data_IF_159917340821
#
_entry.id   IF_159917340821
#
_cell.length_a   1.000
_cell.length_b   1.000
_cell.length_c   1.000
_cell.angle_alpha   90.00
_cell.angle_beta   90.00
_cell.angle_gamma   90.00
#
_symmetry.space_group_name_H-M   'P 1'
#
loop_
_entity.id
_entity.type
_entity.pdbx_description
1 polymer ?
#
# COMPACT_ATOMS: atom_id res chain seq x y z
N UNK A 1 10.48 78.58 -27.96
CA UNK A 1 11.10 77.97 -27.02
C UNK A 1 10.91 76.42 -26.74
N UNK A 2 11.69 75.88 -27.31
CA UNK A 2 12.03 74.86 -27.57
C UNK A 2 12.86 73.70 -26.32
N UNK A 3 11.94 72.54 -26.34
CA UNK A 3 12.27 71.49 -24.92
C UNK A 3 13.52 71.87 -24.44
N UNK A 4 13.64 71.19 -23.23
CA UNK A 4 15.00 70.63 -22.49
C UNK A 4 14.48 69.19 -22.64
N UNK A 5 15.13 68.48 -22.99
CA UNK A 5 15.13 66.77 -23.21
C UNK A 5 16.12 66.46 -22.37
N UNK A 6 16.06 66.20 -20.76
CA UNK A 6 16.91 65.94 -19.78
C UNK A 6 16.56 63.80 -20.07
N UNK A 7 17.78 63.52 -20.73
CA UNK A 7 18.07 61.90 -21.32
C UNK A 7 19.10 61.30 -19.65
N UNK A 8 17.54 61.03 -18.73
CA UNK A 8 17.85 60.07 -17.95
C UNK A 8 19.08 58.51 -18.52
N UNK A 9 20.36 58.80 -18.12
CA UNK A 9 21.13 57.46 -18.23
C UNK A 9 20.66 56.52 -17.05
N UNK A 10 19.94 55.48 -17.40
CA UNK A 10 19.83 54.32 -17.18
C UNK A 10 21.24 53.27 -16.94
N UNK A 11 21.58 53.03 -15.39
CA UNK A 11 22.48 52.88 -15.28
C UNK A 11 22.47 51.32 -15.78
N UNK A 12 23.02 50.46 -16.34
CA UNK A 12 22.76 48.82 -16.00
C UNK A 12 23.43 48.09 -15.03
N UNK A 13 22.28 47.48 -14.02
CA UNK A 13 22.84 47.18 -12.76
C UNK A 13 24.31 46.16 -13.35
N UNK A 14 24.99 45.81 -12.74
CA UNK A 14 26.28 44.62 -13.20
C UNK A 14 25.20 43.27 -12.50
N UNK A 15 25.32 42.57 -13.43
CA UNK A 15 24.39 41.44 -12.91
C UNK A 15 25.54 40.65 -12.38
N UNK A 16 25.55 40.11 -10.76
CA UNK A 16 26.19 39.40 -9.81
C UNK A 16 26.24 38.27 -10.82
N UNK A 17 27.27 37.55 -10.74
CA UNK A 17 26.91 35.94 -11.12
C UNK A 17 27.37 35.25 -9.71
N UNK A 18 27.05 33.62 -10.05
CA UNK A 18 27.77 33.36 -8.73
C UNK A 18 29.16 32.89 -9.10
N UNK A 19 29.39 32.49 -7.95
CA UNK A 19 31.45 32.24 -8.20
C UNK A 19 31.10 30.89 -8.32
N UNK A 20 32.58 30.15 -8.96
CA UNK A 20 32.88 28.87 -9.05
C UNK A 20 32.55 28.00 -7.60
N UNK A 21 33.06 28.66 -6.50
CA UNK A 21 32.93 28.15 -5.42
C UNK A 21 31.67 28.28 -4.78
N UNK A 22 31.02 29.75 -4.81
CA UNK A 22 29.74 29.16 -4.50
C UNK A 22 28.52 28.17 -5.16
N UNK A 23 28.83 27.89 -6.49
CA UNK A 23 28.50 26.70 -7.09
C UNK A 23 28.70 25.10 -6.35
N UNK A 24 29.89 24.87 -6.12
CA UNK A 24 30.86 24.35 -6.23
C UNK A 24 30.23 23.64 -4.35
N UNK A 25 30.25 24.59 -3.33
CA UNK A 25 29.57 24.78 -2.12
C UNK A 25 28.03 24.36 -1.95
N UNK A 26 27.40 24.89 -2.87
CA UNK A 26 25.89 24.52 -2.61
C UNK A 26 26.25 22.69 -3.58
N UNK A 27 26.99 22.68 -4.33
CA UNK A 27 26.76 21.34 -5.14
C UNK A 27 27.03 20.29 -3.63
N UNK A 28 27.92 20.85 -3.05
CA UNK A 28 28.51 19.56 -2.27
C UNK A 28 27.38 20.00 -0.66
N UNK A 29 26.51 20.80 -0.72
CA UNK A 29 25.64 20.98 0.48
C UNK A 29 24.37 20.02 -0.13
N UNK A 30 23.71 20.59 -1.32
CA UNK A 30 22.63 19.26 -1.69
C UNK A 30 23.29 17.77 -1.99
N UNK A 31 24.96 17.24 -1.78
CA UNK A 31 24.87 16.00 -2.35
C UNK A 31 25.15 15.49 -0.95
N UNK A 32 25.47 16.27 0.34
CA UNK A 32 25.10 15.94 1.94
C UNK A 32 24.13 15.85 2.14
N UNK A 33 22.83 16.48 1.86
CA UNK A 33 21.39 16.73 2.19
C UNK A 33 21.05 15.26 1.29
N UNK A 34 20.84 14.97 -0.26
CA UNK A 34 20.75 13.80 -0.69
C UNK A 34 21.14 12.84 -0.76
N UNK A 35 22.56 12.49 -0.50
CA UNK A 35 22.58 10.71 0.55
C UNK A 35 22.04 10.53 1.32
N UNK A 36 21.51 11.35 2.62
CA UNK A 36 21.20 10.98 3.94
C UNK A 36 19.51 10.74 3.57
N UNK A 37 18.86 11.85 2.48
CA UNK A 37 17.53 11.78 2.33
C UNK A 37 16.74 10.85 1.91
N UNK A 38 17.38 10.57 0.29
CA UNK A 38 17.08 9.48 -0.63
C UNK A 38 16.94 7.89 0.14
N UNK A 39 17.77 7.30 0.72
CA UNK A 39 17.67 6.28 1.32
C UNK A 39 16.34 6.25 2.41
N UNK A 40 16.17 7.27 3.14
CA UNK A 40 15.15 7.36 3.70
C UNK A 40 13.67 7.46 3.23
N UNK A 41 13.75 8.46 1.91
CA UNK A 41 12.48 8.15 1.18
C UNK A 41 11.99 6.83 0.51
N UNK A 42 13.49 5.96 0.21
CA UNK A 42 13.22 4.99 -0.18
C UNK A 42 12.31 3.78 0.40
N UNK A 43 12.74 3.86 1.75
CA UNK A 43 12.19 2.97 3.20
C UNK A 43 11.22 3.36 3.15
N UNK A 44 10.44 4.82 3.19
CA UNK A 44 8.98 4.81 3.98
C UNK A 44 8.24 4.42 2.51
N UNK A 45 8.86 4.85 0.82
CA UNK A 45 7.71 4.17 0.14
C UNK A 45 7.97 3.05 -0.12
N UNK A 46 8.82 2.09 0.72
CA UNK A 46 8.06 0.64 0.31
C UNK A 46 7.44 0.30 1.56
N UNK A 47 7.32 1.21 2.72
CA UNK A 47 6.20 0.79 3.85
C UNK A 47 4.72 0.84 3.19
N UNK A 48 4.74 2.28 2.40
CA UNK A 48 3.26 2.58 1.55
C UNK A 48 2.85 1.38 0.87
N UNK A 49 3.94 0.63 0.66
CA UNK A 49 3.37 -0.56 -0.66
C UNK A 49 2.63 -1.67 0.13
N UNK A 50 3.72 -1.92 1.45
CA UNK A 50 3.25 -3.00 1.96
C UNK A 50 1.86 -2.89 2.76
N UNK A 51 1.63 -1.07 3.53
CA UNK A 51 0.46 -1.07 4.07
C UNK A 51 -0.76 -0.78 3.16
N UNK A 52 -0.44 -0.63 2.01
CA UNK A 52 -1.58 -0.72 1.06
C UNK A 52 -1.81 -1.98 0.37
N UNK A 53 -1.14 -2.64 0.37
CA UNK A 53 -1.42 -4.21 -0.23
C UNK A 53 -2.48 -4.93 1.07
N UNK A 54 -1.74 -4.82 2.52
CA UNK A 54 -2.52 -4.89 3.56
C UNK A 54 -3.79 -4.79 3.47
N UNK A 55 -3.84 -3.30 2.80
CA UNK A 55 -5.22 -2.28 3.46
C UNK A 55 -6.38 -3.24 2.02
N UNK A 56 -5.67 -3.37 0.83
CA UNK A 56 -6.63 -4.02 -0.30
C UNK A 56 -6.98 -5.49 0.21
N UNK A 57 -6.00 -6.46 0.53
CA UNK A 57 -5.62 -7.92 1.09
C UNK A 57 -7.06 -7.51 2.19
N UNK A 58 -7.37 -7.15 2.87
CA UNK A 58 -8.30 -7.05 4.39
C UNK A 58 -9.47 -6.81 3.71
N UNK A 59 -9.59 -5.53 3.02
CA UNK A 59 -10.88 -5.27 1.72
C UNK A 59 -11.44 -6.45 1.12
N UNK A 60 -10.44 -6.96 -0.08
CA UNK A 60 -11.11 -7.97 -0.58
C UNK A 60 -11.41 -9.40 0.24
N UNK A 61 -10.81 -9.55 1.30
CA UNK A 61 -11.33 -10.47 2.54
C UNK A 61 -12.50 -10.18 2.82
N UNK A 62 -13.00 -8.80 3.06
CA UNK A 62 -14.56 -8.53 3.54
C UNK A 62 -15.69 -8.23 2.38
N UNK A 63 -15.32 -8.11 1.29
CA UNK A 63 -15.92 -7.94 0.05
C UNK A 63 -15.94 -9.44 -0.11
N UNK A 64 -15.56 -10.54 0.10
CA UNK A 64 -15.93 -11.98 -0.18
C UNK A 64 -17.29 -12.38 -0.22
N UNK A 65 -18.07 -11.90 0.87
CA UNK A 65 -19.44 -12.17 1.48
C UNK A 65 -20.29 -11.37 0.12
N UNK A 66 -19.63 -10.76 -0.33
CA UNK A 66 -20.64 -10.06 -1.32
C UNK A 66 -20.70 -10.56 -3.01
N UNK A 67 -19.25 -11.14 -2.54
CA UNK A 67 -18.81 -11.47 -3.88
C UNK A 67 -19.48 -12.58 -4.02
N UNK A 68 -19.63 -13.58 -2.79
CA UNK A 68 -20.43 -14.83 -2.84
C UNK A 68 -22.20 -14.89 -3.15
N UNK A 69 -22.41 -13.66 -2.68
CA UNK A 69 -23.77 -13.21 -2.97
C UNK A 69 -24.39 -13.08 -4.10
N UNK A 70 -23.15 -11.99 -4.79
CA UNK A 70 -23.50 -11.23 -6.21
C UNK A 70 -23.30 -12.76 -7.21
N UNK A 71 -22.32 -13.81 -7.09
CA UNK A 71 -22.33 -14.80 -7.56
C UNK A 71 -22.89 -15.83 -7.34
N UNK A 72 -23.95 -15.97 -6.56
CA UNK A 72 -24.77 -17.21 -6.66
C UNK A 72 -23.89 -18.41 -5.80
N UNK A 73 -22.59 -18.03 -5.71
CA UNK A 73 -21.14 -19.20 -5.12
C UNK A 73 -21.08 -19.13 -3.70
N UNK A 74 -20.82 -20.48 -2.80
CA UNK A 74 -19.84 -20.31 -1.44
C UNK A 74 -18.48 -19.78 -2.00
N UNK A 75 -17.59 -19.32 -0.90
CA UNK A 75 -16.56 -19.74 -1.03
C UNK A 75 -15.93 -19.90 0.43
N UNK A 76 -14.69 -20.49 0.19
CA UNK A 76 -13.88 -20.57 1.73
C UNK A 76 -12.14 -20.36 1.68
N UNK A 77 -12.20 -20.09 2.65
CA UNK A 77 -10.71 -19.62 3.20
C UNK A 77 -10.03 -21.10 3.58
N UNK A 78 -9.31 -21.77 3.19
CA UNK A 78 -8.18 -22.73 3.80
C UNK A 78 -7.05 -22.64 4.26
N UNK A 79 -6.36 -22.97 5.11
CA UNK A 79 -5.12 -23.12 4.61
C UNK A 79 -4.23 -23.89 3.73
N UNK A 80 -4.00 -24.05 2.71
CA UNK A 80 -2.88 -24.66 2.04
C UNK A 80 -1.71 -24.89 2.62
N UNK A 81 -1.40 -25.38 3.87
CA UNK A 81 -0.08 -25.94 4.42
C UNK A 81 0.93 -26.30 3.13
N UNK A 82 1.76 -25.66 2.15
CA UNK A 82 2.88 -26.02 1.88
C UNK A 82 2.28 -25.54 0.32
N UNK A 83 1.48 -25.18 0.08
CA UNK A 83 0.96 -25.11 -1.58
C UNK A 83 1.29 -23.41 -1.55
N UNK A 84 1.38 -22.25 -2.87
CA UNK A 84 1.16 -21.29 -3.19
C UNK A 84 -0.25 -20.51 -2.98
N UNK A 85 -0.66 -20.25 -2.62
CA UNK A 85 -1.79 -19.84 -2.18
C UNK A 85 -2.46 -19.29 -3.45
N UNK A 86 -3.72 -21.00 -3.77
CA UNK A 86 -4.00 -20.48 -4.75
C UNK A 86 -5.58 -20.08 -4.55
N UNK A 87 -6.44 -19.09 -4.08
CA UNK A 87 -7.57 -19.13 -3.90
C UNK A 87 -8.68 -19.84 -3.76
N UNK A 88 -8.94 -20.46 -2.80
CA UNK A 88 -10.44 -21.81 -2.82
C UNK A 88 -9.63 -22.66 -3.76
N UNK A 89 -9.91 -23.95 -3.16
CA UNK A 89 -10.08 -25.10 -2.92
C UNK A 89 -11.43 -25.20 -3.13
N UNK A 90 -12.26 -24.93 -4.26
CA UNK A 90 -13.49 -25.28 -4.32
C UNK A 90 -13.71 -26.35 -5.54
N UNK A 91 -14.31 -27.02 -6.03
CA UNK A 91 -14.41 -27.57 -7.22
C UNK A 91 -14.81 -26.58 -8.58
N UNK A 92 -14.02 -26.55 -9.49
CA UNK A 92 -13.72 -25.85 -10.62
C UNK A 92 -15.15 -25.29 -11.19
N UNK A 93 -15.22 -23.67 -11.95
CA UNK A 93 -15.87 -22.92 -12.32
C UNK A 93 -15.92 -21.32 -11.91
N UNK A 94 -16.53 -20.91 -11.09
CA UNK A 94 -17.22 -19.58 -11.16
C UNK A 94 -16.45 -19.05 -9.50
N UNK A 95 -16.15 -19.94 -9.07
CA UNK A 95 -16.31 -19.55 -7.19
C UNK A 95 -15.30 -18.15 -7.26
N UNK A 96 -15.95 -17.14 -5.99
CA UNK A 96 -15.17 -15.97 -5.72
C UNK A 96 -13.95 -15.84 -5.07
N UNK A 97 -12.14 -15.86 -6.20
CA UNK A 97 -11.03 -15.94 -5.57
C UNK A 97 -10.82 -14.80 -4.87
N UNK A 98 -9.90 -14.95 -3.88
CA UNK A 98 -9.09 -13.96 -3.40
C UNK A 98 -7.99 -13.77 -4.05
N UNK A 99 -8.15 -12.20 -4.00
CA UNK A 99 -6.43 -11.83 -5.10
C UNK A 99 -5.05 -11.87 -3.51
N UNK A 100 -4.67 -12.50 -3.73
CA UNK A 100 -3.06 -12.41 -2.86
C UNK A 100 -1.92 -12.07 -3.42
N UNK A 101 -1.63 -10.85 -2.69
CA UNK A 101 -0.04 -9.99 -3.47
C UNK A 101 0.91 -11.11 -3.57
N UNK A 102 1.99 -10.52 -4.34
CA UNK A 102 3.16 -11.43 -4.06
C UNK A 102 3.60 -11.43 -2.81
N UNK A 103 4.44 -12.70 -2.19
CA UNK A 103 4.97 -12.26 -1.12
C UNK A 103 4.04 -12.32 0.20
N UNK A 104 2.64 -12.17 -0.24
CA UNK A 104 1.44 -12.47 1.34
C UNK A 104 1.44 -13.45 0.83
N UNK A 105 0.93 -14.59 2.25
CA UNK A 105 -0.03 -15.87 2.53
C UNK A 105 -0.54 -15.43 3.59
N UNK A 106 -2.19 -16.54 3.27
CA UNK A 106 -2.89 -16.34 4.47
C UNK A 106 -2.95 -17.83 5.17
N UNK A 107 -2.98 -17.93 6.33
CA UNK A 107 -3.30 -19.12 7.10
C UNK A 107 -4.19 -18.71 8.04
N UNK A 108 -5.66 -19.73 7.35
CA UNK A 108 -6.80 -19.37 8.37
C UNK A 108 -6.70 -21.05 9.52
N UNK A 109 -6.43 -20.37 10.82
CA UNK A 109 -6.87 -21.66 11.73
C UNK A 109 -8.14 -22.35 11.90
N UNK A 110 -9.10 -21.99 11.11
CA UNK A 110 -10.36 -22.82 11.01
C UNK A 110 -11.00 -22.22 9.78
N UNK A 111 -11.59 -23.50 8.64
CA UNK A 111 -12.23 -23.02 7.81
C UNK A 111 -12.94 -21.56 7.89
N UNK A 112 -12.96 -20.85 7.38
CA UNK A 112 -13.51 -19.34 7.04
C UNK A 112 -14.50 -19.58 5.50
N UNK A 113 -16.00 -19.84 6.31
CA UNK A 113 -16.85 -20.17 5.19
C UNK A 113 -17.58 -18.92 4.68
N UNK A 114 -17.80 -18.58 3.69
CA UNK A 114 -18.68 -17.84 3.35
C UNK A 114 -19.73 -18.16 2.31
N UNK A 115 -20.47 -18.32 2.53
CA UNK A 115 -22.21 -18.79 2.40
C UNK A 115 -22.41 -17.70 0.62
N UNK A 116 -23.59 -18.81 -0.37
CA UNK A 116 -24.04 -18.13 -1.49
C UNK A 116 -25.35 -17.02 -1.19
N UNK A 117 -25.40 -16.72 0.61
CA UNK A 117 -26.42 -15.27 0.93
C UNK A 117 -25.57 -14.31 1.93
N UNK A 118 -23.82 -14.28 1.21
CA UNK A 118 -23.18 -13.39 1.98
C UNK A 118 -22.91 -13.72 3.22
N UNK A 119 -23.59 -14.63 4.06
CA UNK A 119 -22.97 -14.55 5.05
C UNK A 119 -21.70 -15.47 5.54
N UNK A 120 -20.59 -14.68 6.43
CA UNK A 120 -19.40 -15.16 6.83
C UNK A 120 -19.66 -16.14 8.18
N UNK A 121 -18.52 -17.12 8.33
CA UNK A 121 -18.63 -17.51 9.53
C UNK A 121 -17.84 -17.14 10.69
N UNK A 122 -16.97 -15.80 10.69
CA UNK A 122 -16.38 -15.55 11.09
C UNK A 122 -15.16 -16.80 11.77
N UNK A 123 -14.07 -16.41 12.35
CA UNK A 123 -12.99 -16.79 12.78
C UNK A 123 -11.58 -16.08 12.93
N UNK A 124 -10.58 -17.25 12.54
CA UNK A 124 -9.00 -16.23 13.15
C UNK A 124 -8.24 -16.74 11.76
N UNK A 125 -7.63 -15.45 11.31
CA UNK A 125 -6.90 -15.85 9.78
C UNK A 125 -5.72 -15.33 10.20
N UNK A 126 -4.21 -15.53 10.22
CA UNK A 126 -2.98 -15.48 9.98
C UNK A 126 -2.54 -14.92 9.11
N UNK A 127 -2.01 -13.66 8.57
CA UNK A 127 -1.83 -12.55 7.83
C UNK A 127 -0.47 -13.08 7.56
N UNK A 128 0.71 -13.60 6.57
CA UNK A 128 2.28 -13.65 6.88
C UNK A 128 2.63 -12.73 5.76
N UNK A 129 3.22 -11.46 6.18
CA UNK A 129 4.00 -10.67 5.32
C UNK A 129 4.67 -11.22 4.29
N UNK A 130 5.19 -10.12 3.47
CA UNK A 130 6.70 -10.82 2.63
C UNK A 130 7.70 -11.00 3.32
N UNK A 131 7.58 -10.11 4.68
CA UNK A 131 8.87 -9.94 5.44
C UNK A 131 8.88 -11.33 6.59
N UNK A 132 7.86 -11.74 6.18
CA UNK A 132 7.76 -13.55 7.31
C UNK A 132 7.30 -12.90 8.64
N UNK A 133 6.64 -11.61 8.43
CA UNK A 133 6.34 -11.14 10.07
C UNK A 133 4.53 -11.89 9.72
N UNK A 134 3.92 -12.30 11.06
CA UNK A 134 3.27 -12.99 11.25
C UNK A 134 1.68 -12.01 12.18
N UNK A 135 0.84 -11.67 11.36
CA UNK A 135 -0.19 -11.41 11.80
C UNK A 135 -1.61 -12.01 12.24
N UNK A 136 -2.31 -11.77 13.56
CA UNK A 136 -3.34 -12.67 13.80
C UNK A 136 -4.60 -11.57 13.79
N UNK A 137 -5.65 -12.29 13.33
CA UNK A 137 -6.73 -11.18 12.51
C UNK A 137 -7.81 -12.08 12.90
N UNK A 138 -8.95 -11.57 13.77
CA UNK A 138 -9.97 -12.10 14.31
C UNK A 138 -11.25 -11.35 13.26
N UNK A 139 -12.03 -12.23 12.22
CA UNK A 139 -12.87 -11.52 11.59
C UNK A 139 -13.95 -12.13 12.52
N UNK A 140 -15.17 -10.88 12.22
CA UNK A 140 -16.33 -11.13 12.77
C UNK A 140 -17.36 -11.32 11.77
N UNK A 141 -17.95 -11.97 12.25
CA UNK A 141 -19.07 -12.53 11.60
C UNK A 141 -20.21 -11.85 11.69
N UNK A 142 -21.43 -11.02 10.96
CA UNK A 142 -21.47 -11.94 9.30
C UNK A 142 -21.01 -11.50 8.69
N UNK A 143 -20.00 -10.41 8.41
CA UNK A 143 -19.49 -10.09 7.65
C UNK A 143 -18.24 -10.20 7.35
N UNK A 144 -17.33 -10.59 8.30
CA UNK A 144 -15.64 -10.91 8.34
C UNK A 144 -14.81 -9.46 8.32
N UNK A 145 -15.52 -8.69 9.02
CA UNK A 145 -14.65 -7.65 9.05
C UNK A 145 -13.67 -7.84 9.45
N UNK A 146 -12.11 -7.39 9.72
CA UNK A 146 -11.31 -7.15 10.69
C UNK A 146 -11.29 -6.14 11.82
N UNK A 147 -11.06 -6.80 13.16
CA UNK A 147 -10.79 -5.43 14.31
C UNK A 147 -10.51 -4.41 14.05
N UNK A 148 -11.11 -3.36 14.52
CA UNK A 148 -10.39 -1.70 14.16
C UNK A 148 -9.54 -1.16 14.77
N UNK A 149 -8.68 -2.22 15.37
CA UNK A 149 -7.74 -2.28 16.48
C UNK A 149 -6.57 -3.03 15.97
N UNK A 150 -6.37 -3.78 14.94
CA UNK A 150 -5.76 -4.53 14.12
C UNK A 150 -4.56 -3.25 13.30
N UNK A 151 -4.86 -2.11 13.68
CA UNK A 151 -3.88 -0.83 13.60
C UNK A 151 -2.59 -0.78 14.38
N UNK A 152 -1.33 -1.42 13.48
CA UNK A 152 -0.41 -1.44 13.65
C UNK A 152 0.27 -0.81 14.88
N UNK A 153 1.53 -0.94 15.77
CA UNK A 153 2.03 -0.32 16.09
C UNK A 153 3.13 0.55 15.34
#
# INVERSE_FOLDING_TARGET
MALSTETLGRRAQPCKGFTLIEILVVLVIIGLIAGVALPRLYAISQSFELAAQRATLLTDISNLGYRAYTSGQAAEIVSAAGTPPTAAQTPAGQAPRLKIPAGWRIEAAQAIRYNFNGICSGGSLTLVHPDDSREVLALQAPLCKPPSDSAQP
#
